data_IF_572018676177
#
_entry.id   IF_572018676177
#
_cell.length_a   1.000
_cell.length_b   1.000
_cell.length_c   1.000
_cell.angle_alpha   90.00
_cell.angle_beta   90.00
_cell.angle_gamma   90.00
#
_symmetry.space_group_name_H-M   'P 1'
#
loop_
_entity.id
_entity.type
_entity.pdbx_description
1 polymer ?
#
# COMPACT_ATOMS: atom_id res chain seq x y z
N UNK A 1 14.76 -17.70 20.22
CA UNK A 1 13.46 -17.11 20.36
C UNK A 1 14.03 -17.00 18.88
N UNK A 2 12.29 -17.13 18.43
CA UNK A 2 11.73 -17.19 16.94
C UNK A 2 12.53 -15.97 16.65
N UNK A 3 12.63 -16.85 14.40
CA UNK A 3 13.44 -15.53 13.60
C UNK A 3 11.65 -14.46 13.72
N UNK A 4 12.09 -12.83 14.21
CA UNK A 4 11.10 -11.96 14.09
C UNK A 4 10.79 -12.02 12.48
N UNK A 5 9.35 -12.34 12.83
CA UNK A 5 8.65 -11.35 11.86
C UNK A 5 9.38 -10.12 11.17
N UNK A 6 10.03 -10.06 10.02
CA UNK A 6 10.29 -8.90 9.04
C UNK A 6 9.83 -9.20 7.60
N UNK A 7 8.50 -9.66 7.35
CA UNK A 7 8.18 -9.38 6.22
C UNK A 7 7.71 -8.14 5.42
N UNK A 8 7.89 -7.04 6.86
CA UNK A 8 7.26 -5.65 6.47
C UNK A 8 8.23 -4.83 5.52
N UNK A 9 9.34 -4.80 5.82
CA UNK A 9 10.50 -4.08 5.25
C UNK A 9 10.21 -4.12 3.90
N UNK A 10 10.33 -5.05 2.78
CA UNK A 10 9.99 -4.84 1.34
C UNK A 10 8.27 -4.99 1.22
N UNK A 11 7.46 -5.30 1.87
CA UNK A 11 6.39 -5.23 1.20
C UNK A 11 5.53 -3.92 1.85
N UNK A 12 5.94 -3.19 3.13
CA UNK A 12 5.96 -1.60 3.15
C UNK A 12 6.64 -0.84 2.26
N UNK A 13 7.76 -0.86 1.65
CA UNK A 13 8.36 -0.29 0.65
C UNK A 13 7.95 -0.59 -0.81
N UNK A 14 7.14 -1.49 -1.01
CA UNK A 14 6.65 -1.56 -2.00
C UNK A 14 4.84 -1.23 -2.15
N UNK A 15 4.53 -0.97 -1.17
CA UNK A 15 2.61 -0.70 -0.66
C UNK A 15 3.26 0.86 -0.25
N UNK A 16 4.13 1.37 0.75
CA UNK A 16 4.50 2.53 0.18
C UNK A 16 4.56 3.76 -0.77
N UNK A 17 5.52 3.01 -1.80
CA UNK A 17 5.81 3.56 -2.93
C UNK A 17 3.94 4.36 -3.90
N UNK A 18 3.44 3.54 -3.78
CA UNK A 18 1.97 3.19 -4.41
C UNK A 18 0.80 5.00 -3.61
N UNK A 19 1.02 4.39 -2.35
CA UNK A 19 0.74 5.49 -1.32
C UNK A 19 1.54 7.01 -1.45
N UNK A 20 2.63 7.08 -1.61
CA UNK A 20 3.64 8.39 -2.29
C UNK A 20 3.15 8.85 -3.64
N UNK A 21 2.57 7.93 -4.32
CA UNK A 21 2.40 8.49 -5.63
C UNK A 21 1.03 9.25 -5.74
N UNK A 22 0.03 8.54 -4.66
CA UNK A 22 -1.41 9.70 -4.60
C UNK A 22 -1.26 10.71 -3.96
N UNK A 23 -0.57 10.50 -3.11
CA UNK A 23 0.16 11.91 -2.08
C UNK A 23 0.30 13.07 -2.90
N UNK A 24 1.64 12.44 -3.90
CA UNK A 24 1.95 13.31 -4.90
C UNK A 24 1.22 14.58 -5.60
N UNK A 25 0.37 13.53 -6.25
CA UNK A 25 -0.71 14.25 -7.36
C UNK A 25 -1.55 14.63 -6.03
N UNK A 26 -1.98 14.47 -4.88
CA UNK A 26 -3.05 14.91 -3.88
C UNK A 26 -2.28 16.51 -3.66
N UNK A 27 -0.97 16.58 -3.62
CA UNK A 27 -0.10 17.91 -3.08
C UNK A 27 -0.04 18.72 -4.52
N UNK A 28 -0.29 18.28 -5.59
CA UNK A 28 -0.44 18.83 -7.11
C UNK A 28 -1.64 19.16 -7.23
N UNK A 29 -2.49 18.93 -6.76
CA UNK A 29 -3.88 19.53 -6.70
C UNK A 29 -3.99 20.53 -5.96
N UNK A 30 -3.16 20.34 -4.58
CA UNK A 30 -3.52 21.37 -3.55
C UNK A 30 -2.85 22.64 -4.31
N UNK A 31 -1.01 22.72 -4.93
CA UNK A 31 -0.66 23.61 -5.42
C UNK A 31 -1.38 24.23 -6.43
N UNK A 32 -1.68 23.64 -7.56
CA UNK A 32 -2.79 23.90 -8.32
C UNK A 32 -3.84 24.81 -7.95
N UNK A 33 -4.44 24.53 -7.12
CA UNK A 33 -5.89 25.11 -6.60
C UNK A 33 -7.39 24.17 -7.36
N UNK A 34 -6.66 23.25 -8.60
CA UNK A 34 -7.99 22.91 -9.34
C UNK A 34 -7.32 21.38 -9.67
N UNK A 35 -8.47 20.61 -9.35
CA UNK A 35 -8.51 18.61 -9.96
C UNK A 35 -8.70 18.73 -11.65
N UNK A 36 -7.55 17.97 -12.01
CA UNK A 36 -7.96 17.50 -13.29
C UNK A 36 -8.00 16.35 -13.64
N UNK A 37 -8.60 15.44 -14.71
CA UNK A 37 -9.12 14.28 -14.75
C UNK A 37 -7.67 13.57 -15.10
N UNK A 38 -6.59 14.37 -15.64
CA UNK A 38 -5.26 13.31 -15.37
C UNK A 38 -4.85 12.99 -14.13
N UNK A 39 -4.74 14.18 -13.16
CA UNK A 39 -4.53 14.00 -11.93
C UNK A 39 -5.37 12.63 -10.92
N UNK A 40 -7.18 13.03 -11.11
CA UNK A 40 -7.72 11.50 -10.74
C UNK A 40 -7.17 10.49 -11.06
N UNK A 41 -6.87 9.99 -12.16
CA UNK A 41 -6.71 8.97 -13.33
C UNK A 41 -5.06 8.20 -13.05
N UNK A 42 -4.22 9.08 -12.21
CA UNK A 42 -3.28 8.81 -11.97
C UNK A 42 -3.25 8.51 -10.39
N UNK A 43 -4.19 8.78 -9.75
CA UNK A 43 -4.73 8.67 -8.49
C UNK A 43 -5.18 7.23 -8.46
N UNK A 44 -6.36 6.83 -9.27
CA UNK A 44 -6.98 5.84 -9.34
C UNK A 44 -5.97 4.78 -10.26
N UNK A 45 -4.63 4.70 -10.79
CA UNK A 45 -3.96 3.93 -10.87
C UNK A 45 -2.79 3.57 -10.06
N UNK A 46 -2.30 4.49 -8.88
CA UNK A 46 -1.91 3.71 -7.78
C UNK A 46 -2.83 3.11 -6.68
N UNK A 47 -4.14 3.56 -6.78
CA UNK A 47 -4.79 2.38 -6.41
C UNK A 47 -4.90 1.32 -6.53
N UNK A 48 -4.89 1.34 -8.03
CA UNK A 48 -5.17 -0.28 -8.69
C UNK A 48 -3.76 -1.04 -8.49
N UNK A 49 -2.52 0.05 -8.89
CA UNK A 49 -1.07 -0.74 -8.55
C UNK A 49 -1.41 -1.28 -6.72
N UNK A 50 -1.56 -0.50 -6.09
CA UNK A 50 -1.37 -1.04 -4.78
C UNK A 50 -2.31 -2.41 -4.17
N UNK A 51 -4.02 -2.07 -4.92
CA UNK A 51 -4.00 -3.75 -4.38
C UNK A 51 -4.22 -4.61 -4.87
N UNK A 52 -3.27 -4.45 -6.28
CA UNK A 52 -3.05 -5.77 -7.22
C UNK A 52 -1.47 -6.14 -6.09
N UNK A 53 -0.68 -5.38 -5.70
CA UNK A 53 0.43 -6.14 -5.06
C UNK A 53 -0.18 -6.35 -3.49
N UNK A 54 -1.10 -5.85 -3.05
CA UNK A 54 -1.62 -6.35 -2.04
C UNK A 54 -2.09 -8.09 -2.14
N UNK A 55 -3.14 -8.37 -3.32
CA UNK A 55 -3.60 -9.55 -3.55
C UNK A 55 -2.44 -10.38 -3.76
N UNK A 56 -2.01 -10.08 -4.92
CA UNK A 56 -0.43 -10.63 -5.34
C UNK A 56 0.54 -11.35 -3.94
N UNK A 57 0.28 -10.63 -2.97
CA UNK A 57 1.17 -10.93 -1.84
C UNK A 57 0.44 -11.87 -0.83
N UNK A 58 -0.74 -11.71 -0.93
CA UNK A 58 -1.77 -12.84 -0.56
C UNK A 58 -1.54 -14.33 -1.54
N UNK A 59 -1.78 -14.22 -2.16
CA UNK A 59 -1.91 -15.48 -3.53
C UNK A 59 -0.55 -15.71 -3.34
N UNK A 60 0.70 -15.45 -3.76
CA UNK A 60 2.09 -15.95 -4.08
C UNK A 60 3.09 -14.49 -3.59
N UNK A 61 3.57 -15.11 -2.40
CA UNK A 61 4.54 -13.81 -1.74
C UNK A 61 5.98 -14.02 -2.71
N UNK A 62 5.93 -15.61 -2.99
CA UNK A 62 7.07 -15.78 -3.47
C UNK A 62 7.48 -14.76 -4.97
N UNK A 63 6.64 -14.24 -4.97
CA UNK A 63 6.79 -13.46 -6.51
C UNK A 63 7.58 -12.31 -6.45
N UNK A 64 7.41 -11.54 -4.77
CA UNK A 64 7.84 -10.22 -5.06
C UNK A 64 8.45 -10.08 -3.72
N UNK A 65 8.45 -11.26 -2.86
CA UNK A 65 10.37 -11.74 -1.94
C UNK A 65 11.04 -12.75 -2.76
N UNK A 66 11.86 -11.83 -3.19
CA UNK A 66 13.10 -12.96 -3.87
C UNK A 66 13.80 -13.92 -2.60
N UNK A 67 12.84 -14.34 -1.76
CA UNK A 67 13.78 -14.81 -0.59
C UNK A 67 12.95 -16.66 -0.88
N UNK A 68 14.29 -17.64 -1.29
CA UNK A 68 13.35 -18.69 -1.32
C UNK A 68 12.79 -19.65 -0.11
N UNK A 69 11.38 -20.30 -0.65
CA UNK A 69 10.45 -20.86 0.52
C UNK A 69 10.13 -19.55 1.19
N UNK A 70 10.03 -18.47 0.93
CA UNK A 70 9.02 -17.50 1.81
C UNK A 70 7.62 -17.77 1.69
N UNK A 71 7.03 -18.09 3.29
CA UNK A 71 5.72 -17.90 2.96
C UNK A 71 4.96 -16.87 4.17
N UNK A 72 3.86 -16.27 4.04
CA UNK A 72 3.36 -15.47 4.85
C UNK A 72 3.03 -15.96 6.36
N UNK A 73 3.49 -15.74 7.37
CA UNK A 73 2.87 -16.00 8.85
C UNK A 73 1.33 -15.33 9.20
N UNK A 74 0.75 -16.23 9.72
CA UNK A 74 -0.41 -15.97 9.64
C UNK A 74 -0.92 -14.58 10.27
N UNK A 75 -0.29 -13.86 10.93
CA UNK A 75 0.02 -12.85 11.38
C UNK A 75 0.09 -11.50 10.26
N UNK A 76 1.31 -11.87 8.88
CA UNK A 76 1.40 -11.16 8.43
C UNK A 76 0.00 -11.01 7.18
N UNK A 77 -0.43 -12.25 6.98
CA UNK A 77 -1.58 -12.46 5.89
C UNK A 77 -3.12 -11.74 7.07
N UNK A 78 -2.90 -11.62 7.84
CA UNK A 78 -4.46 -11.01 8.49
C UNK A 78 -3.90 -9.78 8.35
N UNK A 79 -2.72 -9.48 9.02
CA UNK A 79 -2.54 -7.80 8.41
C UNK A 79 -2.22 -7.41 7.46
N UNK A 80 -2.19 -8.28 6.23
CA UNK A 80 -2.22 -7.64 4.65
C UNK A 80 -3.53 -7.87 4.42
N UNK A 81 -4.68 -8.63 4.79
CA UNK A 81 -5.85 -8.31 4.41
C UNK A 81 -6.77 -7.06 4.58
N UNK A 82 -6.56 -7.02 6.15
CA UNK A 82 -6.69 -5.64 6.66
C UNK A 82 -6.41 -4.67 5.83
N UNK A 83 -5.52 -4.12 5.71
CA UNK A 83 -4.56 -3.10 4.76
C UNK A 83 -5.51 -3.31 3.50
N UNK A 84 -5.22 -4.49 2.57
CA UNK A 84 -6.21 -4.27 1.58
C UNK A 84 -7.98 -4.04 1.86
N UNK A 85 -8.04 -4.94 2.67
CA UNK A 85 -9.35 -4.17 3.18
C UNK A 85 -10.00 -2.64 3.24
N UNK A 86 -9.00 -2.41 4.20
CA UNK A 86 -8.70 -0.73 4.61
C UNK A 86 -8.63 0.19 2.66
N UNK A 87 -7.67 -0.27 2.00
CA UNK A 87 -7.27 0.27 0.78
C UNK A 87 -8.98 0.14 0.06
N UNK A 88 -9.56 -0.80 -0.11
CA UNK A 88 -11.15 -0.89 -1.14
C UNK A 88 -11.92 0.06 -0.26
N UNK A 89 -11.50 0.17 0.90
CA UNK A 89 -13.42 0.89 1.70
C UNK A 89 -12.78 2.74 1.64
N UNK A 90 -11.41 3.16 1.62
CA UNK A 90 -11.44 4.19 1.20
C UNK A 90 -11.54 5.07 -0.23
N UNK A 91 -11.73 6.15 0.09
CA UNK A 91 -12.08 7.17 -0.72
C UNK A 91 -10.34 7.91 -0.98
N UNK A 92 -9.78 7.22 -2.40
CA UNK A 92 -8.08 7.80 -2.61
C UNK A 92 -8.08 9.09 -3.19
N UNK A 93 -9.06 9.47 -3.48
CA UNK A 93 -9.36 11.21 -3.64
C UNK A 93 -9.60 11.85 -2.20
N UNK A 94 -9.81 10.92 -1.22
CA UNK A 94 -9.23 12.03 -0.07
C UNK A 94 -7.52 11.70 0.24
N UNK A 95 -7.27 13.07 0.58
CA UNK A 95 -5.35 13.36 0.71
C UNK A 95 -5.43 12.53 2.31
N UNK A 96 -6.22 13.28 3.35
CA UNK A 96 -5.97 12.42 4.08
C UNK A 96 -6.60 10.84 4.88
N UNK A 97 -7.47 10.02 4.01
CA UNK A 97 -7.22 9.01 4.21
C UNK A 97 -6.06 8.26 3.58
N UNK A 98 -5.72 8.51 2.53
CA UNK A 98 -4.43 8.01 2.13
C UNK A 98 -3.27 8.33 2.64
N UNK A 99 -3.49 9.10 3.76
CA UNK A 99 -2.06 9.32 4.67
C UNK A 99 -2.38 8.42 5.22
N UNK A 100 -3.34 8.22 6.24
CA UNK A 100 -3.87 7.38 7.34
C UNK A 100 -3.59 5.79 7.09
N UNK A 101 -3.83 5.86 5.95
CA UNK A 101 -3.52 4.39 5.05
C UNK A 101 -2.02 3.95 4.65
N UNK A 102 -1.10 4.94 4.59
CA UNK A 102 -0.12 4.60 4.53
C UNK A 102 0.75 5.17 5.77
N UNK A 103 0.07 5.33 7.30
CA UNK A 103 0.89 5.95 8.22
C UNK A 103 0.43 4.24 9.06
N UNK A 104 -0.86 3.64 8.39
CA UNK A 104 -1.29 2.65 8.86
C UNK A 104 -0.39 1.15 8.09
N UNK A 105 0.35 1.19 7.46
CA UNK A 105 1.43 0.41 6.60
C UNK A 105 2.42 0.51 7.19
N UNK A 106 2.98 1.76 7.43
CA UNK A 106 4.28 1.90 8.31
C UNK A 106 4.61 2.19 9.91
N UNK A 107 3.20 1.84 10.26
CA UNK A 107 2.75 1.54 12.14
C UNK A 107 3.76 0.11 12.34
N UNK A 108 3.45 -0.47 11.54
CA UNK A 108 4.01 -1.77 11.47
C UNK A 108 5.13 -2.45 11.20
N UNK A 109 6.15 -1.44 10.15
CA UNK A 109 7.36 -1.82 9.92
C UNK A 109 8.57 -0.96 11.12
N UNK A 110 8.23 -0.65 12.38
CA UNK A 110 8.74 -0.07 13.33
C UNK A 110 8.65 -1.32 14.39
#
# INVERSE_FOLDING_TARGET
>A
MTIDSALIPPVSHYLGGMVGAAKAKHSEIRYKGYVSEEMTSLIERARFAFLEQCEGLLTDPSKYVKQLGYQLSPQDRDFLQKVLDTARQIDWNNPQKVKDLGDFVDSQCR
#
